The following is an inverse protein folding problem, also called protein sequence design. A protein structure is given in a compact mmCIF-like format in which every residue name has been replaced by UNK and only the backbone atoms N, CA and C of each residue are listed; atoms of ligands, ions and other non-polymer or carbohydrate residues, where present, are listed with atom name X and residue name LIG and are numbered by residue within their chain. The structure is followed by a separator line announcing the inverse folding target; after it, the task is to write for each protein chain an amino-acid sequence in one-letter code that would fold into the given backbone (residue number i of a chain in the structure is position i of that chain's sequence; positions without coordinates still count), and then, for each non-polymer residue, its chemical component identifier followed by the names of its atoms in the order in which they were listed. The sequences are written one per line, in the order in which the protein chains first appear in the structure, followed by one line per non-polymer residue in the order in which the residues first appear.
data_IF_126756195137
#
_entry.id   IF_126756195137
#
_cell.length_a   1.000
_cell.length_b   1.000
_cell.length_c   1.000
_cell.angle_alpha   90.00
_cell.angle_beta   90.00
_cell.angle_gamma   90.00
#
_symmetry.space_group_name_H-M   'P 1'
#
loop_
_entity.id
_entity.type
_entity.pdbx_description
1 polymer ?
#
# COMPACT_ATOMS: atom_id res chain seq x y z
N UNK A 1 -1.14 12.33 -11.74
CA UNK A 1 0.02 12.35 -11.51
C UNK A 1 0.08 10.66 -10.58
N UNK A 2 0.41 10.13 -10.71
CA UNK A 2 0.59 8.76 -9.46
C UNK A 2 0.94 9.30 -8.31
N UNK A 3 0.35 8.76 -7.15
CA UNK A 3 0.15 8.76 -5.48
C UNK A 3 1.57 7.40 -5.24
N UNK A 4 2.10 8.31 -4.48
CA UNK A 4 3.23 7.02 -4.24
C UNK A 4 3.39 6.81 -2.61
N UNK A 5 3.22 5.99 -1.75
CA UNK A 5 2.89 5.83 -0.30
C UNK A 5 4.76 5.42 -0.05
N UNK A 6 4.86 6.00 1.29
CA UNK A 6 6.21 5.56 1.87
C UNK A 6 5.88 4.61 2.78
N UNK A 7 6.84 3.45 3.23
CA UNK A 7 7.08 2.71 4.24
C UNK A 7 8.20 2.43 5.10
N UNK A 8 8.02 1.93 6.29
CA UNK A 8 8.94 2.34 7.18
C UNK A 8 10.32 3.06 7.06
N UNK A 9 12.02 2.95 6.54
CA UNK A 9 12.69 3.05 6.38
C UNK A 9 12.46 4.56 5.00
N UNK A 10 11.72 3.94 4.29
CA UNK A 10 11.31 5.10 3.66
C UNK A 10 10.60 6.75 3.40
N UNK A 11 10.00 6.15 4.35
CA UNK A 11 9.02 6.98 5.35
C UNK A 11 9.95 8.22 6.61
N UNK A 12 10.67 7.78 7.08
CA UNK A 12 11.90 8.34 8.05
C UNK A 12 13.09 8.80 6.72
N UNK A 13 13.54 8.38 5.97
CA UNK A 13 14.70 9.25 4.88
C UNK A 13 13.77 10.33 4.33
N UNK A 14 12.36 10.39 3.58
CA UNK A 14 11.99 11.78 3.11
C UNK A 14 11.46 12.09 4.02
N UNK A 15 10.42 12.20 5.15
CA UNK A 15 9.87 12.79 6.07
C UNK A 15 8.33 12.97 5.69
N UNK A 16 7.67 11.91 5.04
CA UNK A 16 6.85 12.10 4.80
C UNK A 16 5.73 10.66 4.07
N UNK A 17 5.06 10.60 4.36
CA UNK A 17 4.09 9.03 4.07
C UNK A 17 3.67 8.68 2.48
N UNK A 18 3.40 10.17 2.31
CA UNK A 18 2.86 9.80 0.54
C UNK A 18 3.12 11.41 0.04
N UNK A 19 3.46 10.96 -1.34
CA UNK A 19 3.40 12.30 -2.10
C UNK A 19 3.08 12.11 -3.87
N UNK A 20 2.49 12.55 -4.21
CA UNK A 20 2.48 12.54 -5.95
C UNK A 20 3.46 12.88 -6.59
N UNK A 21 3.78 11.99 -7.63
CA UNK A 21 5.04 12.18 -8.42
C UNK A 21 4.51 11.92 -10.14
N UNK A 22 5.25 13.07 -10.81
CA UNK A 22 5.12 12.65 -12.55
C UNK A 22 5.76 11.44 -12.53
N UNK A 23 4.94 10.86 -14.11
CA UNK A 23 5.33 9.44 -14.18
C UNK A 23 4.57 9.07 -15.26
N UNK A 24 4.47 8.17 -16.33
CA UNK A 24 3.84 7.42 -16.93
C UNK A 24 3.64 5.34 -16.74
N UNK A 25 5.11 5.29 -16.24
CA UNK A 25 6.19 3.83 -16.10
C UNK A 25 6.17 3.70 -14.50
N UNK A 26 6.50 2.65 -13.55
CA UNK A 26 6.47 2.89 -12.70
C UNK A 26 8.22 3.29 -12.72
N UNK A 27 8.88 3.10 -13.58
CA UNK A 27 10.75 3.22 -13.60
C UNK A 27 10.44 4.97 -13.78
N UNK A 28 9.44 5.69 -14.49
CA UNK A 28 9.58 7.50 -14.82
C UNK A 28 9.07 7.48 -13.03
N UNK A 29 8.31 7.29 -12.39
CA UNK A 29 7.61 7.98 -11.15
C UNK A 29 9.05 7.21 -10.16
N UNK A 30 9.83 6.20 -10.22
CA UNK A 30 10.79 5.42 -9.42
C UNK A 30 11.51 7.14 -9.26
N UNK A 31 12.37 7.12 -10.62
CA UNK A 31 13.16 7.96 -11.35
C UNK A 31 13.08 9.47 -10.83
N UNK A 32 11.57 9.94 -11.03
CA UNK A 32 11.54 11.25 -10.46
C UNK A 32 11.04 11.06 -8.93
N UNK A 33 10.84 10.35 -8.42
CA UNK A 33 11.13 10.31 -6.72
C UNK A 33 12.89 10.40 -5.82
N UNK A 34 13.73 9.79 -6.74
CA UNK A 34 14.66 9.72 -6.42
C UNK A 34 15.42 11.22 -6.95
N UNK A 35 15.03 11.69 -7.80
CA UNK A 35 15.20 13.24 -7.71
C UNK A 35 15.01 14.55 -6.69
N UNK A 36 13.96 14.00 -6.33
CA UNK A 36 13.34 15.09 -5.09
C UNK A 36 14.03 14.13 -4.21
N UNK A 37 14.16 12.96 -3.70
CA UNK A 37 14.99 12.27 -2.42
C UNK A 37 16.11 11.69 -2.84
N UNK A 38 17.42 11.90 -2.91
CA UNK A 38 18.70 11.41 -3.66
C UNK A 38 18.67 10.15 -2.76
N UNK A 39 18.64 10.51 -1.34
CA UNK A 39 18.99 9.57 -0.39
C UNK A 39 18.24 7.42 -0.92
N UNK A 40 17.05 7.85 -1.50
CA UNK A 40 16.62 6.89 -1.72
C UNK A 40 16.86 6.29 -2.96
N UNK A 41 17.99 6.79 -3.65
CA UNK A 41 18.72 5.69 -4.94
C UNK A 41 19.55 4.38 -4.38
N UNK A 42 20.14 4.46 -3.34
CA UNK A 42 20.85 3.79 -3.18
C UNK A 42 20.02 2.00 -2.49
N UNK A 43 19.00 2.97 -1.89
CA UNK A 43 18.22 1.74 -1.58
C UNK A 43 17.00 1.47 -2.60
N UNK A 44 16.10 1.89 -3.48
CA UNK A 44 15.37 1.16 -4.55
C UNK A 44 15.94 1.08 -6.03
N UNK A 45 17.57 1.04 -5.60
CA UNK A 45 17.91 0.19 -7.29
C UNK A 45 19.39 -0.13 -6.88
N UNK A 46 19.70 -0.99 -8.00
CA UNK A 46 21.39 -1.45 -7.96
C UNK A 46 21.67 -1.27 -9.02
N UNK A 47 22.67 -0.29 -9.28
CA UNK A 47 22.57 -0.03 -10.89
C UNK A 47 21.48 0.68 -11.62
N UNK A 48 21.05 0.31 -12.59
CA UNK A 48 19.79 0.44 -13.15
C UNK A 48 18.73 -0.27 -12.80
N UNK A 49 18.54 -1.38 -12.38
CA UNK A 49 17.86 -2.28 -11.63
C UNK A 49 17.15 -1.96 -10.73
N UNK A 50 15.45 -2.26 -10.30
CA UNK A 50 15.17 -2.10 -9.48
C UNK A 50 15.99 -3.35 -8.11
N UNK A 51 16.35 -2.52 -6.78
CA UNK A 51 16.92 -3.45 -5.67
C UNK A 51 16.06 -5.07 -5.82
N UNK A 52 16.31 -6.04 -5.56
CA UNK A 52 16.17 -7.14 -5.31
C UNK A 52 15.05 -6.91 -4.38
N UNK A 53 15.37 -6.22 -3.14
CA UNK A 53 15.23 -6.33 -1.61
C UNK A 53 14.27 -5.21 -1.59
N UNK A 54 13.71 -4.62 -2.44
CA UNK A 54 12.36 -3.72 -2.40
C UNK A 54 11.64 -4.28 -3.01
N UNK A 55 10.48 -4.23 -2.03
CA UNK A 55 9.16 -4.12 -3.06
C UNK A 55 8.39 -2.79 -3.07
N UNK A 56 7.61 -3.27 -4.16
CA UNK A 56 6.99 -2.24 -5.29
C UNK A 56 5.10 -2.75 -5.60
N UNK A 57 4.65 -2.32 -5.25
CA UNK A 57 3.07 -2.98 -5.73
C UNK A 57 2.18 -1.14 -6.05
N UNK A 58 1.80 -1.90 -7.40
CA UNK A 58 0.80 -1.20 -8.07
C UNK A 58 -0.23 -1.67 -7.82
N UNK A 59 -1.02 -0.73 -6.96
CA UNK A 59 -2.83 -0.82 -6.44
C UNK A 59 -2.89 -2.13 -5.78
N UNK A 60 -2.03 -3.10 -5.10
CA UNK A 60 -1.60 -4.02 -4.45
C UNK A 60 -1.24 -5.11 -4.62
N UNK A 61 -1.12 -5.09 -6.19
CA UNK A 61 0.08 -6.17 -7.03
C UNK A 61 2.03 -5.87 -7.46
N UNK A 62 2.36 -6.88 -6.72
CA UNK A 62 3.87 -6.57 -7.19
C UNK A 62 4.07 -6.38 -8.65
N UNK A 63 4.84 -5.86 -8.89
CA UNK A 63 5.34 -4.81 -9.77
C UNK A 63 6.47 -6.08 -10.69
N UNK A 64 6.74 -6.86 -10.23
CA UNK A 64 7.53 -8.03 -10.60
C UNK A 64 6.72 -9.22 -11.33
N UNK A 65 5.69 -9.16 -10.96
CA UNK A 65 4.14 -10.15 -11.38
C UNK A 65 3.80 -9.41 -12.45
N UNK A 66 4.41 -8.17 -13.23
CA UNK A 66 3.67 -7.07 -13.93
C UNK A 66 5.17 -7.00 -14.92
N UNK A 67 5.32 -5.86 -15.52
CA UNK A 67 5.99 -5.47 -16.17
C UNK A 67 7.44 -4.66 -15.94
N UNK A 68 7.16 -4.76 -14.47
CA UNK A 68 8.62 -4.42 -13.54
C UNK A 68 9.05 -2.81 -13.57
N UNK A 69 9.46 -2.36 -14.18
CA UNK A 69 9.60 -0.20 -14.51
C UNK A 69 9.14 -0.18 -15.66
N UNK A 70 8.82 -1.34 -16.43
CA UNK A 70 7.94 -0.38 -17.95
C UNK A 70 6.89 -0.69 -17.32
N UNK A 71 6.05 -1.40 -16.33
CA UNK A 71 4.30 -1.16 -15.81
C UNK A 71 3.95 0.27 -15.87
N UNK A 72 2.87 0.20 -17.20
CA UNK A 72 2.83 1.85 -17.44
C UNK A 72 1.49 2.00 -16.15
N UNK A 73 1.28 3.37 -16.24
CA UNK A 73 0.65 4.10 -14.58
C UNK A 73 -0.91 4.55 -15.42
N UNK A 74 -1.70 4.42 -15.04
CA UNK A 74 -2.50 5.75 -14.99
C UNK A 74 -2.56 6.78 -13.86
N UNK A 75 -3.14 7.95 -14.81
CA UNK A 75 -2.99 9.59 -13.73
C UNK A 75 -3.19 9.35 -12.50
N UNK A 76 -4.22 8.05 -12.00
CA UNK A 76 -4.53 7.76 -10.70
C UNK A 76 -3.89 7.26 -9.76
N UNK A 77 -2.73 6.09 -10.47
CA UNK A 77 -2.04 5.00 -9.53
C UNK A 77 -1.93 5.11 -8.80
N UNK A 78 -1.87 4.06 -8.01
CA UNK A 78 -1.17 4.16 -6.06
C UNK A 78 0.03 3.30 -6.07
N UNK A 79 1.15 3.67 -6.17
CA UNK A 79 2.27 2.72 -5.49
C UNK A 79 2.55 2.69 -4.21
N UNK A 80 3.28 1.20 -3.95
CA UNK A 80 3.33 1.17 -2.76
C UNK A 80 4.65 0.73 -2.30
N UNK A 81 5.45 1.80 -1.96
CA UNK A 81 6.89 1.16 -1.49
C UNK A 81 7.39 0.69 -0.24
N UNK A 82 7.66 -0.39 -0.18
CA UNK A 82 8.51 -1.14 1.09
C UNK A 82 9.50 -1.42 1.01
N UNK A 83 10.75 -0.70 1.64
CA UNK A 83 11.99 -1.25 2.22
C UNK A 83 12.04 -2.78 2.57
N UNK A 84 13.28 -3.55 2.48
CA UNK A 84 13.75 -5.21 2.94
C UNK A 84 13.48 -5.52 4.09
N UNK A 85 13.20 -4.81 4.57
CA UNK A 85 12.90 -4.95 6.42
C UNK A 85 11.81 -4.19 7.34
N UNK A 86 10.66 -4.60 6.22
CA UNK A 86 8.94 -3.79 6.64
C UNK A 86 8.19 -4.88 7.82
N UNK A 87 9.47 -4.68 9.04
CA UNK A 87 9.20 -5.00 10.28
C UNK A 87 8.22 -4.13 11.11
N UNK A 88 6.85 -4.47 11.40
CA UNK A 88 6.57 -3.61 12.24
C UNK A 88 4.69 -3.87 11.56
N UNK A 89 4.16 -2.86 11.90
CA UNK A 89 2.51 -2.69 11.65
C UNK A 89 2.52 -2.01 10.36
N UNK A 90 1.55 -2.45 9.25
CA UNK A 90 1.60 -1.11 8.21
C UNK A 90 0.18 -1.00 8.04
N UNK A 91 -0.39 0.81 8.17
CA UNK A 91 -1.56 1.40 8.47
C UNK A 91 -1.83 2.03 7.32
N UNK A 92 -3.40 1.46 7.31
CA UNK A 92 -3.92 3.06 5.98
C UNK A 92 -5.35 2.62 6.23
N UNK A 93 -6.12 4.20 6.41
CA UNK A 93 -7.55 4.73 6.24
C UNK A 93 -7.81 4.02 4.76
N UNK A 94 -8.87 3.61 4.22
CA UNK A 94 -9.63 3.08 3.42
C UNK A 94 -10.70 3.71 2.79
N UNK A 95 -11.29 4.71 1.69
CA UNK A 95 -12.57 5.39 1.59
C UNK A 95 -13.62 4.39 0.99
N UNK A 96 -14.23 4.66 1.22
CA UNK A 96 -15.81 4.05 0.89
C UNK A 96 -15.62 2.08 0.68
N UNK A 97 -14.95 1.84 1.62
CA UNK A 97 -14.23 0.36 2.00
C UNK A 97 -15.19 -0.25 2.96
N UNK A 98 -16.06 -0.17 3.22
CA UNK A 98 -17.11 -0.85 4.30
C UNK A 98 -16.27 -2.34 5.19
N UNK A 99 -16.53 -2.19 6.34
CA UNK A 99 -15.87 -3.12 7.04
C UNK A 99 -16.17 -4.10 6.84
N UNK A 100 -17.93 -4.96 6.61
CA UNK A 100 -18.65 -5.79 5.96
C UNK A 100 -18.04 -6.69 5.08
N UNK A 101 -17.68 -5.62 4.28
CA UNK A 101 -16.71 -6.18 2.43
C UNK A 101 -15.44 -6.51 2.93
N UNK A 102 -14.58 -5.65 3.78
CA UNK A 102 -13.33 -6.23 4.38
C UNK A 102 -13.28 -7.79 5.02
N UNK A 103 -14.09 -7.93 5.87
CA UNK A 103 -14.80 -8.83 6.81
C UNK A 103 -14.85 -10.32 5.77
N UNK A 104 -15.66 -10.22 4.77
CA UNK A 104 -15.85 -10.92 3.60
C UNK A 104 -14.74 -11.13 2.82
N UNK A 105 -13.56 -10.62 2.56
CA UNK A 105 -12.54 -10.94 1.85
C UNK A 105 -11.62 -11.77 2.72
N UNK A 106 -11.78 -10.96 4.50
CA UNK A 106 -10.47 -11.85 5.22
C UNK A 106 -11.07 -13.11 5.91
N UNK A 107 -12.25 -13.10 5.48
CA UNK A 107 -13.02 -14.90 5.63
C UNK A 107 -12.73 -15.70 4.33
N UNK A 108 -13.37 -15.26 3.46
CA UNK A 108 -12.56 -16.06 1.97
C UNK A 108 -11.11 -16.24 2.06
N UNK A 109 -10.22 -15.57 2.96
CA UNK A 109 -8.81 -15.93 2.48
C UNK A 109 -8.69 -17.18 3.72
N UNK A 110 -9.66 -17.57 4.73
CA UNK A 110 -9.25 -18.33 5.82
C UNK A 110 -9.11 -17.40 6.85
N UNK A 111 -9.38 -16.38 7.32
CA UNK A 111 -9.24 -15.39 8.98
C UNK A 111 -10.13 -15.89 9.27
N UNK A 112 -9.39 -15.97 10.84
CA UNK A 112 -10.11 -16.21 11.88
C UNK A 112 -10.67 -14.86 13.00
N UNK A 113 -11.49 -14.92 12.84
CA UNK A 113 -12.28 -13.64 13.93
C UNK A 113 -11.82 -14.35 15.27
N UNK A 114 -11.32 -13.89 15.66
CA UNK A 114 -10.85 -13.72 17.62
C UNK A 114 -12.01 -13.14 18.27
N UNK A 115 -12.20 -11.44 17.66
CA UNK A 115 -13.26 -10.48 18.16
C UNK A 115 -13.55 -9.82 17.43
N UNK A 116 -14.51 -8.71 17.93
CA UNK A 116 -14.83 -7.73 16.69
C UNK A 116 -13.25 -6.60 16.06
N UNK A 117 -13.69 -7.03 15.02
CA UNK A 117 -13.00 -5.50 14.30
C UNK A 117 -10.91 -5.96 14.16
N UNK A 118 -11.09 -7.04 14.75
CA UNK A 118 -9.47 -8.45 14.45
C UNK A 118 -10.31 -9.66 13.99
N UNK A 119 -8.89 -9.91 12.91
CA UNK A 119 -9.17 -11.16 12.07
C UNK A 119 -7.51 -11.68 12.63
N UNK A 120 -7.03 -13.35 12.30
CA UNK A 120 -5.73 -14.02 12.32
C UNK A 120 -5.88 -14.33 10.89
N UNK A 121 -5.02 -13.79 10.47
CA UNK A 121 -3.91 -14.73 9.35
C UNK A 121 -3.07 -15.59 9.46
N UNK A 122 -2.57 -16.61 8.00
CA UNK A 122 -1.69 -17.00 8.47
C UNK A 122 -0.18 -15.79 8.46
N UNK A 123 0.84 -16.08 9.51
CA UNK A 123 1.58 -15.01 9.83
C UNK A 123 1.41 -13.83 10.26
N UNK A 124 -0.22 -12.96 10.41
CA UNK A 124 -0.27 -11.99 10.15
C UNK A 124 -1.89 -11.92 11.25
N UNK A 125 -2.03 -10.38 11.83
CA UNK A 125 -3.37 -10.23 12.32
C UNK A 125 -3.58 -9.16 11.86
N UNK A 126 -4.85 -8.48 11.62
CA UNK A 126 -5.09 -7.51 10.84
C UNK A 126 -6.54 -6.72 11.45
N UNK A 127 -6.52 -5.37 12.39
CA UNK A 127 -7.06 -5.08 12.96
C UNK A 127 -7.71 -3.94 12.13
N UNK A 128 -8.98 -3.60 12.54
CA UNK A 128 -9.62 -2.49 11.79
C UNK A 128 -11.08 -1.93 12.65
N UNK A 129 -11.59 -0.99 12.41
CA UNK A 129 -12.59 0.14 13.28
C UNK A 129 -12.74 1.46 11.74
N UNK A 130 -13.85 1.55 11.79
CA UNK A 130 -14.58 2.64 11.14
C UNK A 130 -13.87 4.10 11.86
N UNK A 131 -13.44 5.10 11.25
CA UNK A 131 -12.96 6.62 11.15
C UNK A 131 -13.35 7.22 10.53
N UNK A 132 -13.04 8.82 11.23
CA UNK A 132 -13.53 9.66 11.07
C UNK A 132 -14.21 9.55 9.54
N UNK A 133 -15.04 9.74 9.13
CA UNK A 133 -15.42 10.36 7.23
C UNK A 133 -14.57 11.55 6.71
N UNK A 134 -14.00 11.40 5.62
CA UNK A 134 -13.75 12.26 4.82
C UNK A 134 -14.86 12.91 4.26
N UNK A 135 -14.72 14.55 4.34
CA UNK A 135 -15.95 15.17 3.95
C UNK A 135 -15.07 15.85 2.54
N UNK A 136 -15.97 15.58 1.36
CA UNK A 136 -16.01 16.67 0.03
C UNK A 136 -16.73 17.40 -0.29
N UNK A 137 -17.12 18.39 -0.07
CA UNK A 137 -17.88 19.47 -0.33
C UNK A 137 -19.23 18.99 0.62
N UNK A 138 -20.84 18.55 -0.39
CA UNK A 138 -21.90 17.68 0.42
C UNK A 138 -21.17 16.56 0.80
N UNK A 139 -20.26 15.55 -0.18
CA UNK A 139 -20.17 14.25 -0.12
C UNK A 139 -19.13 13.83 1.46
N UNK A 140 -19.56 12.72 2.37
CA UNK A 140 -19.62 12.21 3.78
C UNK A 140 -18.84 10.73 2.35
N UNK A 141 -17.12 10.66 3.17
CA UNK A 141 -17.05 9.31 2.42
C UNK A 141 -16.32 8.36 3.65
N UNK A 142 -17.45 7.02 4.08
CA UNK A 142 -17.10 6.47 5.05
C UNK A 142 -15.21 6.37 4.56
N UNK A 143 -15.05 6.01 6.01
CA UNK A 143 -13.28 6.08 6.59
C UNK A 143 -13.25 4.53 7.33
N UNK A 144 -12.86 3.51 6.79
CA UNK A 144 -12.20 2.35 7.49
C UNK A 144 -10.53 2.47 7.69
N UNK A 145 -10.46 2.75 8.88
CA UNK A 145 -8.56 2.43 9.44
C UNK A 145 -8.26 0.79 9.22
N UNK A 146 -7.35 0.41 9.02
CA UNK A 146 -6.89 -0.89 9.28
C UNK A 146 -5.57 -0.53 9.47
N UNK A 147 -4.47 -1.55 9.80
CA UNK A 147 -3.56 -2.01 10.20
C UNK A 147 -3.52 -3.47 10.61
N UNK A 148 -2.32 -3.83 9.68
CA UNK A 148 -1.43 -5.65 9.39
C UNK A 148 -0.34 -5.63 10.55
N UNK A 149 -0.11 -6.45 10.99
CA UNK A 149 0.96 -6.70 11.70
C UNK A 149 1.42 -8.17 11.67
N UNK A 150 2.61 -8.49 11.58
CA UNK A 150 2.92 -9.79 12.12
C UNK A 150 4.19 -10.41 10.59
N UNK A 151 4.76 -11.20 10.53
CA UNK A 151 5.69 -11.65 9.73
C UNK A 151 5.41 -11.64 8.45
N UNK A 152 4.45 -12.01 8.08
CA UNK A 152 3.58 -12.05 6.28
C UNK A 152 2.74 -10.66 6.27
N UNK A 153 3.19 -9.20 7.30
CA UNK A 153 2.27 -8.45 7.25
C UNK A 153 1.81 -7.37 5.35
N UNK A 154 3.16 -7.48 4.92
CA UNK A 154 3.29 -6.77 3.58
C UNK A 154 2.41 -7.63 2.84
N UNK A 155 2.45 -8.83 3.24
CA UNK A 155 1.44 -9.39 1.90
C UNK A 155 0.06 -9.55 2.00
N UNK A 156 -0.29 -9.44 3.20
CA UNK A 156 -2.19 -9.22 3.61
C UNK A 156 -2.05 -7.89 3.32
N UNK A 157 -1.28 -7.28 3.61
CA UNK A 157 -1.77 -5.73 3.37
C UNK A 157 -1.85 -4.93 2.50
N UNK A 158 -0.96 -5.70 1.28
CA UNK A 158 -0.96 -5.79 -0.48
C UNK A 158 -2.52 -6.04 -0.72
N UNK A 159 -2.69 -7.56 -0.54
CA UNK A 159 -3.56 -8.11 -0.70
C UNK A 159 -5.45 -7.11 -0.36
N UNK A 160 -5.03 -6.76 1.00
CA UNK A 160 -5.87 -5.79 1.22
C UNK A 160 -6.24 -4.66 0.36
N UNK A 161 -5.36 -3.89 -0.15
CA UNK A 161 -5.25 -2.71 -1.13
C UNK A 161 -5.48 -3.40 -2.14
N UNK A 162 -5.50 -4.16 -2.79
CA UNK A 162 -5.99 -4.87 -3.87
C UNK A 162 -7.22 -5.26 -3.98
N UNK A 163 -8.17 -5.81 -2.68
CA UNK A 163 -9.68 -6.00 -2.49
C UNK A 163 -10.18 -4.65 -2.19
N UNK A 164 -9.63 -3.32 -2.02
CA UNK A 164 -10.31 -2.25 -1.88
C UNK A 164 -10.41 -1.33 -3.17
N UNK A 165 -8.80 -1.49 -4.02
CA UNK A 165 -9.34 -1.31 -5.90
C UNK A 165 -10.47 -2.18 -6.13
N UNK A 166 -10.96 -2.80 -6.10
CA UNK A 166 -12.24 -4.08 -6.80
C UNK A 166 -13.19 -3.35 -5.75
N UNK A 167 -13.37 -2.97 -4.59
CA UNK A 167 -14.80 -2.50 -4.06
C UNK A 167 -15.63 -1.40 -3.94
N UNK A 168 -15.08 -0.69 -4.37
CA UNK A 168 -15.71 0.67 -4.79
C UNK A 168 -16.52 0.78 -6.02
N UNK A 169 -17.64 0.11 -5.87
CA UNK A 169 -18.97 -0.19 -7.05
C UNK A 169 -20.11 1.04 -6.54
#
# INVERSE_FOLDING_TARGET
MPKVNLYATFRDLTGTSHLEVEGRTVGEVLANLVQAYPKLKEELFEGEALAERVSVFLDGRDVRYLEGLSTPLAPEATLDLFPPVAGGALTRNFGAFPAWLLEEYLASWGGKRPEEGLYALPGAKVRFAEAEPLKVGSLSVPQLWVEVEGEEAEAWFNRIVFAASRGGG
#
